data_IF_307331520732
#
_entry.id   IF_307331520732
#
_cell.length_a   1.000
_cell.length_b   1.000
_cell.length_c   1.000
_cell.angle_alpha   90.00
_cell.angle_beta   90.00
_cell.angle_gamma   90.00
#
_symmetry.space_group_name_H-M   'P 1'
#
loop_
_entity.id
_entity.type
_entity.pdbx_description
1 polymer ?
#
# COMPACT_ATOMS: atom_id res chain seq x y z
N UNK A 1 10.49 17.79 11.28
CA UNK A 1 10.93 16.55 10.77
C UNK A 1 9.88 16.51 8.94
N UNK A 2 10.82 15.78 7.71
CA UNK A 2 10.11 15.36 6.71
C UNK A 2 10.28 14.14 6.58
N UNK A 3 8.86 13.57 5.85
CA UNK A 3 9.23 12.61 5.30
C UNK A 3 9.10 12.57 3.63
N UNK A 4 9.75 11.52 3.18
CA UNK A 4 9.92 11.75 1.77
C UNK A 4 9.23 10.23 0.85
N UNK A 5 8.38 10.53 0.06
CA UNK A 5 8.26 8.99 -0.91
C UNK A 5 8.59 8.99 -1.45
N UNK A 6 9.76 7.52 -1.80
CA UNK A 6 10.35 7.51 -3.03
C UNK A 6 9.75 5.80 -3.79
N UNK A 7 9.07 6.32 -5.34
CA UNK A 7 8.82 4.62 -5.49
C UNK A 7 10.20 3.64 -5.71
N UNK A 8 10.06 2.32 -5.60
CA UNK A 8 11.59 1.59 -6.50
C UNK A 8 12.02 2.02 -7.35
N UNK A 9 11.03 2.12 -8.53
CA UNK A 9 11.83 2.64 -9.79
C UNK A 9 12.83 3.46 -9.85
N UNK A 10 12.02 4.25 -9.13
CA UNK A 10 12.89 5.92 -8.69
C UNK A 10 13.93 5.81 -8.08
N UNK A 11 13.96 5.13 -6.67
CA UNK A 11 15.04 4.49 -6.11
C UNK A 11 16.23 3.82 -6.83
N UNK A 12 16.26 3.00 -7.61
CA UNK A 12 16.64 2.10 -8.13
C UNK A 12 17.21 3.03 -9.26
N UNK A 13 17.33 3.82 -9.69
CA UNK A 13 17.46 4.93 -11.34
C UNK A 13 18.45 5.91 -10.79
N UNK A 14 18.11 6.69 -9.41
CA UNK A 14 18.63 8.13 -8.89
C UNK A 14 18.00 8.37 -7.76
N UNK A 15 17.41 8.04 -7.28
CA UNK A 15 16.92 8.53 -5.73
C UNK A 15 17.92 7.74 -4.92
N UNK A 16 18.50 7.06 -4.82
CA UNK A 16 19.95 6.40 -3.90
C UNK A 16 20.52 7.54 -3.82
N UNK A 17 20.83 8.36 -4.92
CA UNK A 17 22.44 9.59 -4.87
C UNK A 17 21.70 10.58 -3.67
N UNK A 18 20.21 10.67 -3.32
CA UNK A 18 19.59 11.83 -2.76
C UNK A 18 19.74 11.25 -1.46
N UNK A 19 19.49 10.26 -1.22
CA UNK A 19 20.15 9.13 0.14
C UNK A 19 21.35 9.71 0.64
N UNK A 20 21.93 9.21 -0.24
CA UNK A 20 23.57 9.45 0.20
C UNK A 20 23.78 10.87 0.63
N UNK A 21 23.26 11.97 -0.27
CA UNK A 21 23.61 13.55 0.19
C UNK A 21 22.76 13.87 0.86
N UNK A 22 21.78 13.64 1.74
CA UNK A 22 21.14 13.60 2.55
C UNK A 22 21.54 13.20 4.10
N UNK A 23 22.39 11.92 3.84
CA UNK A 23 23.04 10.79 4.59
C UNK A 23 24.21 12.02 5.29
N UNK A 24 25.11 12.21 4.24
CA UNK A 24 26.31 13.00 4.05
C UNK A 24 25.62 14.51 4.77
N UNK A 25 24.93 15.05 4.24
CA UNK A 25 24.42 16.45 4.97
C UNK A 25 23.70 16.31 6.95
N UNK A 26 23.76 15.15 6.89
CA UNK A 26 22.91 14.70 8.25
C UNK A 26 21.41 15.06 8.79
N UNK A 27 21.12 15.39 7.36
CA UNK A 27 19.38 15.90 7.42
C UNK A 27 18.30 15.11 8.49
N UNK A 28 17.89 15.45 8.73
CA UNK A 28 16.30 14.78 9.90
C UNK A 28 15.29 14.36 8.51
N UNK A 29 15.33 14.21 7.95
CA UNK A 29 14.60 12.98 7.09
C UNK A 29 14.20 11.77 7.14
N UNK A 30 12.72 11.12 7.21
CA UNK A 30 12.56 9.92 6.67
C UNK A 30 12.20 9.73 5.06
N UNK A 31 13.27 8.54 4.36
CA UNK A 31 12.73 8.21 3.31
C UNK A 31 11.56 7.07 3.16
N UNK A 32 10.48 6.88 2.48
CA UNK A 32 9.41 5.74 2.29
C UNK A 32 9.90 5.35 1.14
N UNK A 33 10.62 3.62 0.91
CA UNK A 33 10.83 3.49 -0.64
C UNK A 33 9.60 2.78 -0.59
N UNK A 34 8.55 3.09 -1.01
CA UNK A 34 7.60 2.43 -1.86
C UNK A 34 7.78 0.89 -3.04
N UNK A 35 8.13 -0.51 -2.21
CA UNK A 35 8.13 -1.19 -3.23
C UNK A 35 6.88 -1.95 -3.53
N UNK A 36 6.95 -1.97 -5.03
CA UNK A 36 6.03 -2.40 -5.29
C UNK A 36 6.11 -3.47 -6.53
N UNK A 37 7.64 -3.85 -6.92
CA UNK A 37 7.81 -4.99 -7.73
C UNK A 37 7.70 -4.44 -9.11
N UNK A 38 6.84 -3.60 -9.74
CA UNK A 38 6.35 -3.30 -10.72
C UNK A 38 6.32 -1.49 -10.64
N UNK A 39 7.03 -1.27 -12.25
CA UNK A 39 7.10 0.34 -12.69
C UNK A 39 5.30 0.53 -12.78
N UNK A 40 4.42 1.08 -11.87
CA UNK A 40 3.31 0.79 -11.58
C UNK A 40 2.34 2.08 -12.52
N UNK A 41 3.30 2.99 -12.74
CA UNK A 41 2.66 3.88 -13.35
C UNK A 41 2.62 4.27 -14.69
N UNK A 42 3.22 3.25 -15.58
CA UNK A 42 3.11 3.31 -17.56
C UNK A 42 2.74 2.14 -17.59
N UNK A 43 2.00 1.17 -16.78
CA UNK A 43 1.61 0.27 -16.91
C UNK A 43 1.98 -1.17 -16.22
N UNK A 44 2.84 -1.29 -15.48
CA UNK A 44 2.84 -2.49 -14.64
C UNK A 44 4.63 -3.43 -15.20
N UNK A 45 5.36 -2.48 -15.87
CA UNK A 45 6.47 -3.33 -16.52
C UNK A 45 7.51 -3.39 -15.35
N UNK A 46 8.08 -4.75 -15.26
CA UNK A 46 9.21 -4.99 -14.68
C UNK A 46 10.49 -4.14 -14.43
N UNK A 47 10.86 -3.89 -12.93
CA UNK A 47 12.30 -3.29 -12.95
C UNK A 47 13.00 -3.59 -13.67
N UNK A 48 14.08 -2.98 -14.19
CA UNK A 48 15.35 -3.24 -14.81
C UNK A 48 16.64 -3.58 -13.48
N UNK A 49 16.64 -4.77 -13.48
CA UNK A 49 18.04 -5.28 -12.49
C UNK A 49 17.26 -5.89 -10.80
N UNK A 50 18.21 -6.63 -10.33
CA UNK A 50 17.75 -7.94 -9.21
C UNK A 50 17.45 -6.82 -7.67
N UNK A 51 16.84 -6.20 -7.84
CA UNK A 51 15.81 -4.76 -6.03
C UNK A 51 14.95 -6.15 -5.21
N UNK A 52 15.02 -5.98 -4.57
CA UNK A 52 14.09 -6.75 -3.51
C UNK A 52 14.54 -5.88 -2.21
N UNK A 53 13.06 -6.07 -1.18
CA UNK A 53 13.31 -5.36 0.02
C UNK A 53 14.20 -5.48 0.39
N UNK A 54 14.83 -6.51 0.78
CA UNK A 54 15.82 -6.77 1.57
C UNK A 54 16.95 -6.31 1.15
N UNK A 55 17.54 -5.98 -0.28
CA UNK A 55 18.62 -5.51 -0.87
C UNK A 55 18.25 -4.02 -0.84
N UNK A 56 17.40 -3.37 -0.82
CA UNK A 56 17.18 -2.37 -0.43
C UNK A 56 17.68 -1.71 1.09
N UNK A 57 17.08 -2.52 1.85
CA UNK A 57 17.42 -2.06 3.10
C UNK A 57 19.29 -2.61 3.36
N UNK A 58 19.44 -3.53 2.76
CA UNK A 58 21.22 -3.61 3.04
C UNK A 58 21.59 -2.12 2.65
N UNK A 59 21.41 -2.10 1.32
CA UNK A 59 21.85 -1.10 0.42
C UNK A 59 21.56 0.81 1.49
N UNK A 60 20.57 1.01 1.94
CA UNK A 60 20.36 1.96 3.11
C UNK A 60 21.21 1.75 4.19
N UNK A 61 21.10 0.63 4.49
CA UNK A 61 22.19 0.99 6.13
C UNK A 61 23.77 0.88 5.58
N UNK A 62 24.02 0.01 4.42
CA UNK A 62 25.56 0.45 3.50
C UNK A 62 25.90 2.18 3.13
N UNK A 63 24.81 2.61 2.75
CA UNK A 63 24.72 4.35 3.10
C UNK A 63 25.16 4.84 4.09
N UNK A 64 24.88 4.33 5.20
CA UNK A 64 24.99 4.90 6.58
C UNK A 64 23.69 5.55 7.22
N UNK A 65 22.49 5.08 6.56
CA UNK A 65 20.72 5.33 7.20
C UNK A 65 21.05 5.14 8.33
N UNK A 66 20.11 5.59 9.63
CA UNK A 66 20.36 5.78 11.35
C UNK A 66 19.72 4.42 11.86
N UNK A 67 18.16 4.06 10.63
CA UNK A 67 17.50 3.06 11.11
C UNK A 67 16.58 3.14 10.25
N UNK A 68 16.72 2.23 9.75
CA UNK A 68 16.30 0.74 8.47
C UNK A 68 14.84 -0.02 9.26
N UNK A 69 13.63 0.22 8.70
CA UNK A 69 12.50 -0.69 8.96
C UNK A 69 11.84 -0.99 7.57
N UNK A 70 11.85 -2.47 7.92
CA UNK A 70 11.05 -3.27 6.57
C UNK A 70 9.66 -3.46 7.09
N UNK A 71 8.20 -2.51 6.14
CA UNK A 71 7.29 -2.97 6.73
C UNK A 71 6.69 -4.07 5.02
N UNK A 72 5.89 -4.93 5.54
CA UNK A 72 5.59 -5.80 4.47
C UNK A 72 4.14 -6.25 4.87
N UNK A 73 3.27 -6.30 3.96
CA UNK A 73 2.12 -6.67 3.58
C UNK A 73 2.16 -8.36 4.18
N UNK A 74 2.99 -9.23 4.06
CA UNK A 74 3.95 -10.54 4.08
C UNK A 74 4.53 -10.90 4.79
N UNK A 75 5.03 -10.31 5.93
CA UNK A 75 6.17 -10.29 6.51
C UNK A 75 7.50 -11.67 6.60
N UNK A 76 6.24 -12.93 6.63
CA UNK A 76 6.59 -14.19 6.49
C UNK A 76 7.27 -14.47 5.16
N UNK A 77 6.83 -13.99 4.43
CA UNK A 77 7.62 -13.90 3.05
C UNK A 77 9.24 -13.66 3.10
N UNK A 78 9.81 -12.49 4.25
CA UNK A 78 11.50 -12.26 4.17
C UNK A 78 11.38 -13.24 5.54
N UNK A 79 12.92 -13.47 5.76
CA UNK A 79 13.63 -13.65 6.79
C UNK A 79 14.52 -12.42 7.41
N UNK A 80 14.33 -12.46 8.36
CA UNK A 80 15.04 -11.66 9.18
C UNK A 80 16.26 -11.73 9.34
N UNK A 81 16.99 -12.73 9.29
CA UNK A 81 18.29 -12.77 8.78
C UNK A 81 18.78 -12.32 7.39
N UNK A 82 17.94 -11.77 6.43
CA UNK A 82 18.49 -11.16 5.43
C UNK A 82 18.29 -9.73 5.53
N UNK A 83 18.25 -9.16 6.26
CA UNK A 83 18.27 -8.00 6.92
C UNK A 83 19.56 -7.58 7.24
N UNK A 84 19.79 -6.35 7.59
CA UNK A 84 20.74 -5.74 8.01
C UNK A 84 21.20 -5.30 9.60
N UNK A 85 21.88 -5.70 10.27
CA UNK A 85 22.26 -5.25 11.73
C UNK A 85 21.34 -4.10 12.33
N UNK A 86 20.44 -4.27 13.33
CA UNK A 86 19.70 -3.19 13.41
C UNK A 86 18.23 -2.49 12.94
N UNK A 87 18.32 -3.59 11.36
CA UNK A 87 16.70 -3.56 10.67
C UNK A 87 15.96 -4.31 11.29
N UNK A 88 14.47 -3.91 11.40
CA UNK A 88 13.69 -4.31 12.04
C UNK A 88 11.91 -5.09 10.76
N UNK A 89 11.47 -5.95 11.02
CA UNK A 89 10.49 -6.22 10.00
C UNK A 89 9.20 -6.15 10.90
N UNK A 90 8.43 -5.57 10.52
CA UNK A 90 7.20 -5.47 10.94
C UNK A 90 6.27 -5.66 9.78
N UNK A 91 4.85 -6.23 10.22
CA UNK A 91 3.87 -6.07 9.59
C UNK A 91 2.97 -4.15 8.85
N UNK A 92 2.60 -3.83 8.01
CA UNK A 92 2.36 -2.79 7.39
C UNK A 92 1.42 -2.05 8.21
N UNK A 93 0.68 -2.76 8.65
CA UNK A 93 -0.26 -2.22 9.80
C UNK A 93 0.48 -0.86 11.25
N UNK A 94 1.86 -1.11 11.26
CA UNK A 94 2.38 -0.49 12.09
C UNK A 94 3.39 1.00 11.22
N UNK A 95 3.03 1.22 10.05
CA UNK A 95 2.87 2.11 9.43
C UNK A 95 3.20 3.56 10.03
N UNK A 96 2.10 3.91 11.24
CA UNK A 96 1.59 4.81 12.01
C UNK A 96 2.59 5.60 13.13
N UNK A 97 3.11 3.84 13.75
CA UNK A 97 3.72 3.55 14.93
C UNK A 97 5.35 4.12 14.55
N UNK A 98 5.64 3.38 13.65
CA UNK A 98 6.68 3.46 13.26
C UNK A 98 7.47 4.90 12.44
N UNK A 99 6.35 5.37 11.99
CA UNK A 99 6.53 7.28 11.42
C UNK A 99 6.61 7.94 12.60
N UNK A 100 6.43 7.75 13.67
CA UNK A 100 6.01 8.64 15.02
C UNK A 100 7.57 8.01 15.67
N UNK A 101 8.22 6.90 15.86
CA UNK A 101 9.27 6.39 15.86
C UNK A 101 10.45 7.54 15.25
N UNK A 102 10.46 6.97 14.01
CA UNK A 102 11.43 7.46 13.22
C UNK A 102 11.58 9.05 13.29
N UNK A 103 10.78 10.25 13.52
CA UNK A 103 10.89 11.09 13.36
C UNK A 103 11.48 11.83 14.43
N UNK A 104 11.84 11.19 15.95
CA UNK A 104 12.77 11.30 17.06
C UNK A 104 13.97 10.90 16.61
N UNK A 105 14.19 9.88 15.83
CA UNK A 105 15.78 9.70 15.57
C UNK A 105 16.45 10.73 14.69
N UNK A 106 17.40 11.34 15.25
CA UNK A 106 18.43 12.50 14.57
C UNK A 106 19.27 11.57 13.36
N UNK A 107 19.37 12.60 11.79
CA UNK A 107 19.41 12.36 10.50
C UNK A 107 18.92 11.42 10.15
N UNK A 108 19.25 10.67 9.39
CA UNK A 108 18.39 9.96 8.21
C UNK A 108 17.89 8.66 8.07
N UNK A 109 16.53 8.40 8.45
CA UNK A 109 15.94 6.81 8.75
C UNK A 109 15.34 6.41 7.39
N UNK A 110 15.10 5.43 7.28
CA UNK A 110 14.58 4.69 5.79
C UNK A 110 13.18 3.66 6.41
N UNK A 111 12.07 3.94 5.55
CA UNK A 111 11.51 2.73 5.54
C UNK A 111 11.34 1.74 4.31
N UNK A 112 11.47 0.61 4.01
CA UNK A 112 11.37 0.26 2.78
C UNK A 112 10.04 -0.38 2.81
N UNK A 113 8.52 -0.15 2.09
CA UNK A 113 7.07 -0.74 2.41
C UNK A 113 7.09 -1.33 0.91
N UNK A 114 6.67 -2.30 1.70
CA UNK A 114 6.58 -3.55 0.71
C UNK A 114 5.49 -3.96 0.29
N UNK A 115 4.48 -3.59 -0.85
CA UNK A 115 3.42 -3.88 -0.81
C UNK A 115 3.26 -3.60 -2.36
N UNK A 116 2.36 -4.82 -3.16
CA UNK A 116 1.80 -4.46 -4.33
C UNK A 116 1.06 -3.60 -4.57
N UNK A 117 1.17 -2.13 -5.90
CA UNK A 117 0.34 -1.24 -5.91
C UNK A 117 -0.89 -2.11 -6.11
N UNK A 118 -2.34 -0.79 -5.64
CA UNK A 118 -3.41 -1.12 -5.77
C UNK A 118 -3.88 -1.67 -7.30
N UNK A 119 -3.74 -0.59 -8.31
CA UNK A 119 -3.34 -0.70 -9.93
C UNK A 119 -3.35 -2.47 -10.14
N UNK A 120 -1.77 -2.81 -9.82
CA UNK A 120 -1.03 -3.78 -10.33
C UNK A 120 -1.61 -4.95 -10.11
N UNK A 121 -2.66 -4.93 -8.98
CA UNK A 121 -2.97 -5.89 -8.04
C UNK A 121 -4.52 -5.79 -9.24
N UNK A 122 -4.86 -5.16 -9.68
CA UNK A 122 -6.33 -4.90 -10.27
C UNK A 122 -5.61 -5.69 -11.75
N UNK A 123 -4.73 -5.01 -11.85
CA UNK A 123 -4.52 -5.55 -13.52
C UNK A 123 -3.60 -7.01 -13.52
N UNK A 124 -3.06 -7.31 -12.29
CA UNK A 124 -2.25 -9.04 -11.94
C UNK A 124 -3.85 -9.82 -11.95
N UNK A 125 -4.83 -9.51 -11.14
CA UNK A 125 -5.74 -10.46 -10.85
C UNK A 125 -6.89 -10.08 -12.31
N UNK A 126 -6.80 -9.23 -12.76
CA UNK A 126 -7.77 -9.33 -14.48
C UNK A 126 -7.17 -10.35 -15.60
N UNK A 127 -5.67 -10.16 -14.88
CA UNK A 127 -4.73 -11.26 -16.27
C UNK A 127 -4.77 -12.89 -15.68
N UNK A 128 -5.50 -13.27 -14.83
CA UNK A 128 -5.21 -14.50 -13.28
C UNK A 128 -3.91 -14.76 -13.34
N UNK A 129 -3.07 -13.72 -13.62
CA UNK A 129 -1.61 -13.77 -12.46
C UNK A 129 -1.53 -13.65 -10.90
N UNK A 130 -2.63 -13.40 -10.30
CA UNK A 130 -2.91 -13.65 -9.16
C UNK A 130 -4.50 -13.49 -8.71
N UNK A 131 -4.26 -14.68 -7.30
CA UNK A 131 -5.25 -15.17 -6.79
C UNK A 131 -6.82 -13.89 -6.95
N UNK A 132 -7.85 -13.85 -7.27
CA UNK A 132 -9.14 -12.50 -6.94
C UNK A 132 -9.60 -13.40 -5.93
N UNK A 133 -9.58 -12.80 -4.79
CA UNK A 133 -10.75 -13.00 -3.30
C UNK A 133 -12.10 -13.64 -3.63
N UNK A 134 -12.76 -14.47 -3.27
CA UNK A 134 -14.20 -15.06 -3.72
C UNK A 134 -15.23 -14.00 -2.68
N UNK A 135 -14.54 -13.06 -2.14
CA UNK A 135 -15.21 -12.36 -0.88
C UNK A 135 -16.01 -10.94 -1.21
N UNK A 136 -16.50 -10.38 -1.11
CA UNK A 136 -16.82 -9.10 -1.85
C UNK A 136 -17.73 -7.98 -0.59
N UNK A 137 -17.15 -7.13 -0.61
CA UNK A 137 -17.94 -5.95 0.81
C UNK A 137 -18.63 -4.96 0.43
N UNK A 138 -20.14 -4.92 0.44
CA UNK A 138 -20.78 -3.59 0.40
C UNK A 138 -21.04 -3.05 1.38
N UNK A 139 -21.83 -1.98 0.93
CA UNK A 139 -22.31 -1.19 2.77
C UNK A 139 -24.07 -0.86 2.44
N UNK A 140 -24.68 -1.49 3.19
CA UNK A 140 -26.26 -1.31 2.96
C UNK A 140 -26.35 0.02 3.33
N UNK A 141 -26.85 0.55 2.39
CA UNK A 141 -27.33 2.21 2.35
C UNK A 141 -28.53 2.71 3.38
N UNK A 142 -29.57 1.52 3.51
CA UNK A 142 -30.93 1.63 4.42
C UNK A 142 -30.09 1.92 5.96
N UNK A 143 -29.10 1.06 6.21
CA UNK A 143 -28.25 1.14 7.67
C UNK A 143 -27.14 2.30 7.43
N UNK A 144 -26.42 2.59 6.51
CA UNK A 144 -25.23 3.45 6.69
C UNK A 144 -26.06 4.85 7.08
N UNK A 145 -25.24 5.48 8.38
CA UNK A 145 -25.51 6.76 8.74
C UNK A 145 -24.69 7.92 7.91
N UNK A 146 -24.10 7.91 6.94
CA UNK A 146 -23.18 8.70 6.10
C UNK A 146 -22.11 9.03 7.08
N UNK A 147 -21.41 8.90 8.65
CA UNK A 147 -20.48 9.25 9.13
C UNK A 147 -18.94 9.24 8.87
N UNK A 148 -18.82 8.22 7.70
CA UNK A 148 -17.21 8.71 6.77
C UNK A 148 -16.51 7.94 7.52
N UNK A 149 -16.59 7.27 8.78
CA UNK A 149 -15.55 6.79 9.48
C UNK A 149 -14.84 5.06 8.57
N UNK A 150 -15.50 4.62 7.41
CA UNK A 150 -14.79 3.41 6.64
C UNK A 150 -14.19 4.26 5.37
N UNK A 151 -14.10 5.70 4.93
CA UNK A 151 -13.21 6.14 4.51
C UNK A 151 -12.13 6.22 5.41
N UNK A 152 -12.42 6.84 6.89
CA UNK A 152 -11.45 7.35 7.63
C UNK A 152 -10.17 5.86 8.15
N UNK A 153 -10.76 5.26 8.26
CA UNK A 153 -9.95 3.88 8.25
C UNK A 153 -9.62 2.96 7.33
N UNK A 154 -9.62 3.37 5.81
CA UNK A 154 -9.43 2.68 5.05
C UNK A 154 -8.77 3.86 4.21
N UNK A 155 -8.70 4.91 4.30
CA UNK A 155 -8.60 5.97 2.81
C UNK A 155 -8.55 5.55 1.53
N UNK A 156 -9.86 4.54 1.24
CA UNK A 156 -10.36 3.95 0.10
C UNK A 156 -10.72 4.71 -0.53
N UNK A 157 -10.29 5.13 -2.09
CA UNK A 157 -10.92 5.32 -3.20
C UNK A 157 -12.25 4.88 -3.51
N UNK A 158 -12.34 3.34 -3.39
CA UNK A 158 -13.42 2.82 -3.73
C UNK A 158 -14.65 2.92 -2.66
N UNK A 159 -14.53 3.83 -1.38
CA UNK A 159 -15.65 3.57 -0.59
C UNK A 159 -16.32 5.08 -1.50
N UNK A 160 -16.95 5.45 -1.97
CA UNK A 160 -18.00 6.62 -2.63
C UNK A 160 -18.71 6.73 -1.98
N UNK A 161 -19.20 8.26 -1.92
CA UNK A 161 -20.48 8.78 -1.87
C UNK A 161 -21.46 8.76 -2.78
N UNK A 162 -22.89 8.25 -2.01
CA UNK A 162 -23.90 8.05 -2.70
C UNK A 162 -25.30 9.42 -2.17
N UNK A 163 -25.74 9.69 -2.69
CA UNK A 163 -26.86 10.59 -2.82
C UNK A 163 -28.31 9.66 -2.53
N UNK A 164 -29.19 9.47 -1.29
CA UNK A 164 -30.08 9.37 -1.34
C UNK A 164 -31.27 10.13 -0.53
N UNK A 165 -32.46 9.63 -0.71
CA UNK A 165 -33.47 10.40 0.06
C UNK A 165 -33.44 10.34 1.56
N UNK A 166 -32.78 9.90 1.70
CA UNK A 166 -32.50 9.53 3.46
C UNK A 166 -30.97 10.27 3.33
N UNK A 167 -30.27 11.34 2.81
CA UNK A 167 -29.44 12.11 2.56
C UNK A 167 -28.27 10.81 2.58
N UNK A 168 -26.92 11.44 2.37
CA UNK A 168 -25.68 11.28 1.80
C UNK A 168 -24.94 9.80 2.33
N UNK A 169 -25.11 9.00 2.14
CA UNK A 169 -24.52 7.49 2.29
C UNK A 169 -23.07 7.21 1.68
N UNK A 170 -22.75 5.83 2.24
CA UNK A 170 -21.77 5.31 1.49
C UNK A 170 -21.98 4.25 0.80
N UNK A 171 -21.38 4.26 -0.46
CA UNK A 171 -21.20 2.58 -1.20
C UNK A 171 -20.26 2.15 -1.73
N UNK A 172 -19.07 0.89 -2.00
CA UNK A 172 -17.83 0.32 -2.12
C UNK A 172 -18.36 0.13 -3.76
N UNK A 173 -17.40 1.38 -4.47
CA UNK A 173 -17.60 0.58 -6.08
C UNK A 173 -16.48 -0.72 -6.46
N UNK A 174 -17.57 -2.05 -6.55
CA UNK A 174 -16.87 -2.60 -6.63
C UNK A 174 -15.64 -3.11 -8.17
N UNK A 175 -16.22 -2.19 -9.00
CA UNK A 175 -14.60 -2.03 -10.20
C UNK A 175 -13.59 -1.27 -9.21
N UNK A 176 -13.35 -0.61 -9.29
CA UNK A 176 -12.05 0.10 -8.39
C UNK A 176 -11.52 -0.60 -7.06
N UNK A 177 -12.98 -1.35 -5.98
CA UNK A 177 -12.14 -1.99 -5.59
C UNK A 177 -11.00 -3.12 -5.21
N UNK A 178 -10.26 -2.95 -4.25
CA UNK A 178 -8.41 -3.39 -4.14
C UNK A 178 -8.82 -4.85 -3.34
N UNK A 179 -10.26 -5.19 -2.24
CA UNK A 179 -10.22 -6.38 -2.11
C UNK A 179 -9.21 -6.69 -0.76
N UNK A 180 -8.50 -5.44 -0.12
CA UNK A 180 -7.95 -5.57 1.02
C UNK A 180 -8.50 -5.25 2.39
N UNK A 181 -9.86 -5.09 2.22
CA UNK A 181 -10.49 -4.94 3.33
C UNK A 181 -10.28 -4.14 4.69
N UNK A 182 -9.63 -3.62 3.79
CA UNK A 182 -9.23 -2.31 5.32
C UNK A 182 -10.43 -1.40 5.93
N UNK A 183 -11.21 -1.48 4.92
CA UNK A 183 -13.02 -0.52 5.20
C UNK A 183 -13.50 -1.47 6.78
N UNK A 184 -13.02 -2.32 6.70
CA UNK A 184 -13.41 -3.32 8.16
C UNK A 184 -13.10 -3.04 8.94
N UNK A 185 -11.89 -2.61 9.30
CA UNK A 185 -11.10 -2.04 10.16
C UNK A 185 -11.92 -1.60 11.30
N UNK A 186 -12.85 -0.87 10.99
CA UNK A 186 -13.78 0.22 12.14
C UNK A 186 -14.94 -0.49 12.17
N UNK A 187 -15.91 -0.81 13.27
CA UNK A 187 -17.26 -1.27 13.71
C UNK A 187 -18.17 -0.46 13.25
N UNK A 188 -18.73 -1.22 12.40
CA UNK A 188 -19.87 -0.49 11.17
C UNK A 188 -21.01 -1.60 10.78
N UNK A 189 -22.58 -1.24 11.38
CA UNK A 189 -23.15 -2.48 10.83
C UNK A 189 -23.63 -2.79 9.73
N UNK A 190 -23.41 -1.53 8.59
CA UNK A 190 -23.90 -1.61 7.70
C UNK A 190 -23.17 -2.25 6.76
N UNK A 191 -21.70 -2.78 6.84
CA UNK A 191 -21.27 -3.92 5.90
C UNK A 191 -21.86 -4.81 5.45
N UNK A 192 -22.06 -5.42 4.82
CA UNK A 192 -22.28 -6.69 4.38
C UNK A 192 -21.49 -7.52 3.61
N UNK A 193 -21.02 -8.75 3.81
CA UNK A 193 -20.05 -9.67 3.03
C UNK A 193 -20.80 -10.74 2.53
N UNK A 194 -20.29 -10.73 1.14
CA UNK A 194 -20.67 -11.66 0.28
C UNK A 194 -19.60 -12.53 -0.03
N UNK A 195 -19.67 -14.13 0.31
CA UNK A 195 -18.75 -14.82 -0.07
C UNK A 195 -19.13 -15.71 -0.98
N UNK A 196 -18.07 -15.91 -2.31
CA UNK A 196 -18.32 -16.84 -3.57
C UNK A 196 -18.80 -16.02 -4.59
N UNK A 197 -19.07 -14.73 -4.16
CA UNK A 197 -19.84 -13.63 -5.39
C UNK A 197 -18.59 -13.56 -6.80
N UNK A 198 -18.72 -13.15 -8.05
CA UNK A 198 -18.57 -12.78 -8.64
C UNK A 198 -19.14 -11.18 -9.40
N UNK A 199 -18.87 -10.60 -9.77
CA UNK A 199 -19.45 -9.58 -10.92
C UNK A 199 -20.20 -9.98 -12.04
N UNK A 200 -21.08 -9.76 -12.38
CA UNK A 200 -22.03 -10.24 -13.43
C UNK A 200 -20.86 -9.33 -14.56
N UNK A 201 -20.73 -10.09 -15.55
CA UNK A 201 -20.07 -9.22 -16.40
C UNK A 201 -21.51 -8.84 -17.68
N UNK A 202 -21.33 -8.00 -18.39
CA UNK A 202 -23.03 -7.48 -19.21
C UNK A 202 -22.57 -8.53 -20.33
N UNK A 203 -23.37 -8.66 -20.85
CA UNK A 203 -24.03 -9.21 -21.98
C UNK A 203 -22.79 -8.40 -23.00
N UNK A 204 -22.29 -9.10 -23.97
CA UNK A 204 -21.76 -8.19 -25.15
C UNK A 204 -22.97 -7.70 -26.16
N UNK A 205 -22.64 -6.89 -26.21
CA UNK A 205 -23.97 -5.66 -27.13
C UNK A 205 -23.09 -6.42 -28.37
N UNK A 206 -24.55 -6.68 -29.25
CA UNK A 206 -24.25 -7.21 -30.84
C UNK A 206 -23.95 -5.67 -31.42
N UNK A 207 -22.65 -6.11 -32.15
CA UNK A 207 -22.28 -4.79 -33.17
C UNK A 207 -23.12 -4.84 -34.64
N UNK A 208 -23.96 -3.52 -34.26
CA UNK A 208 -24.77 -3.20 -35.10
C UNK A 208 -24.31 -2.94 -36.60
#
# INVERSE_FOLDING_TARGET
>A
HVFQNMGDGTYYHSGSLAIRAAVAAKTPVTFKILYNDAVAMTGGQAMDGPLSPTIIARQLAAEGVQRVVLLSEEPERHSESDLPAGATLLHRDALDSVQRELREVEGVTAIVFDQTCAAEKRRRRKRGLMPDPQRRVFINEAVCEGCGDCGTQSNCLSVTPVETELGRKRAIDQSSCNKDFSCLKGFCPSFVTVEGGRLKKPKAVEAL
#
